data_IF_813629028392
#
_entry.id   IF_813629028392
#
_cell.length_a   1.000
_cell.length_b   1.000
_cell.length_c   1.000
_cell.angle_alpha   90.00
_cell.angle_beta   90.00
_cell.angle_gamma   90.00
#
_symmetry.space_group_name_H-M   'P 1'
#
loop_
_entity.id
_entity.type
_entity.pdbx_description
1 polymer ?
#
# COMPACT_ATOMS: atom_id res chain seq x y z
N UNK A 1 -2.35 -6.78 -33.68
CA UNK A 1 -1.70 -5.17 -34.08
C UNK A 1 -2.86 -3.92 -33.41
N UNK A 2 -3.69 -4.90 -33.21
CA UNK A 2 -5.18 -3.93 -32.79
C UNK A 2 -4.95 -3.64 -30.84
N UNK A 3 -4.12 -4.60 -30.44
CA UNK A 3 -4.33 -4.69 -28.89
C UNK A 3 -2.84 -3.85 -28.71
N UNK A 4 -1.73 -3.73 -29.59
CA UNK A 4 -0.61 -3.19 -29.47
C UNK A 4 -1.10 -1.58 -29.31
N UNK A 5 -1.58 -1.19 -30.50
CA UNK A 5 -2.05 0.31 -30.14
C UNK A 5 -2.61 0.96 -29.50
N UNK A 6 -4.07 0.08 -28.94
CA UNK A 6 -4.76 0.09 -27.84
C UNK A 6 -4.16 0.54 -26.32
N UNK A 7 -2.82 -0.31 -26.16
CA UNK A 7 -2.10 -0.42 -25.15
C UNK A 7 -0.94 0.84 -25.38
N UNK A 8 -0.64 1.41 -26.29
CA UNK A 8 0.34 2.03 -26.28
C UNK A 8 -0.62 3.53 -26.04
N UNK A 9 -2.11 3.78 -26.91
CA UNK A 9 -2.75 4.79 -26.38
C UNK A 9 -3.28 5.27 -24.83
N UNK A 10 -3.00 3.72 -24.26
CA UNK A 10 -4.13 3.59 -22.59
C UNK A 10 -3.31 3.51 -21.55
N UNK A 11 -2.03 2.93 -22.18
CA UNK A 11 -1.16 2.83 -20.81
C UNK A 11 0.80 3.39 -20.55
N UNK A 12 0.91 3.38 -19.90
CA UNK A 12 2.54 3.96 -20.21
C UNK A 12 3.34 2.75 -20.03
N UNK A 13 2.98 2.06 -19.53
CA UNK A 13 3.70 0.43 -19.87
C UNK A 13 3.33 -0.52 -20.45
N UNK A 14 3.13 -0.90 -21.26
CA UNK A 14 1.95 -2.28 -22.22
C UNK A 14 2.28 -3.26 -21.32
N UNK A 15 3.77 -3.24 -21.70
CA UNK A 15 4.50 -4.99 -21.44
C UNK A 15 3.70 -4.95 -19.80
N UNK A 16 4.24 -4.36 -19.00
CA UNK A 16 3.41 -4.62 -17.49
C UNK A 16 2.22 -4.75 -17.25
N UNK A 17 1.21 -4.12 -17.87
CA UNK A 17 -0.08 -4.22 -18.05
C UNK A 17 -0.60 -5.51 -18.64
N UNK A 18 -0.15 -6.36 -19.74
CA UNK A 18 -0.04 -7.65 -20.14
C UNK A 18 0.56 -8.53 -19.60
N UNK A 19 1.58 -8.43 -18.61
CA UNK A 19 1.66 -9.39 -17.29
C UNK A 19 0.94 -8.93 -16.36
N UNK A 20 0.00 -8.30 -16.00
CA UNK A 20 -0.73 -8.30 -14.69
C UNK A 20 -2.42 -8.81 -15.21
N UNK A 21 -2.32 -8.60 -16.45
CA UNK A 21 -3.46 -9.56 -17.09
C UNK A 21 -3.13 -11.23 -16.83
N UNK A 22 -2.36 -11.82 -17.19
CA UNK A 22 -1.61 -13.21 -17.03
C UNK A 22 -1.49 -13.44 -15.54
N UNK A 23 -1.50 -12.35 -15.02
CA UNK A 23 -1.33 -12.47 -12.47
C UNK A 23 -2.20 -12.80 -12.77
N UNK A 24 -3.69 -11.64 -13.37
CA UNK A 24 -4.86 -11.47 -13.06
C UNK A 24 -5.68 -13.05 -12.83
N UNK A 25 -5.61 -13.73 -14.32
CA UNK A 25 -5.94 -14.94 -14.23
C UNK A 25 -5.44 -15.91 -13.68
N UNK A 26 -4.36 -16.22 -12.93
CA UNK A 26 -3.63 -17.16 -12.34
C UNK A 26 -3.70 -16.77 -10.86
N UNK A 27 -4.17 -15.69 -10.38
CA UNK A 27 -4.60 -15.41 -9.15
C UNK A 27 -6.32 -15.37 -8.77
N UNK A 28 -6.79 -16.08 -9.59
CA UNK A 28 -8.06 -16.42 -9.57
C UNK A 28 -8.30 -17.12 -8.06
N UNK A 29 -8.75 -16.52 -6.92
CA UNK A 29 -8.93 -17.21 -5.66
C UNK A 29 -10.43 -18.16 -5.28
N UNK A 30 -10.14 -19.26 -4.93
CA UNK A 30 -11.16 -20.16 -4.57
C UNK A 30 -12.00 -19.68 -3.36
N UNK A 31 -12.85 -20.14 -3.45
CA UNK A 31 -14.09 -19.50 -2.36
C UNK A 31 -12.97 -19.14 -0.72
N UNK A 32 -12.75 -20.58 -0.78
CA UNK A 32 -12.10 -20.48 0.89
C UNK A 32 -10.87 -19.46 0.70
N UNK A 33 -9.90 -19.30 0.37
CA UNK A 33 -9.31 -18.15 0.07
C UNK A 33 -9.81 -16.68 0.02
N UNK A 34 -10.86 -16.59 -1.08
CA UNK A 34 -11.21 -15.27 -0.87
C UNK A 34 -11.87 -14.77 0.32
N UNK A 35 -12.41 -15.61 1.16
CA UNK A 35 -13.30 -15.85 2.42
C UNK A 35 -12.03 -15.26 3.75
N UNK A 36 -10.98 -16.06 3.43
CA UNK A 36 -9.63 -15.37 4.48
C UNK A 36 -9.50 -14.41 4.20
N UNK A 37 -9.33 -13.97 2.77
CA UNK A 37 -8.74 -12.10 2.59
C UNK A 37 -9.78 -11.26 2.80
N UNK A 38 -10.94 -11.61 2.79
CA UNK A 38 -11.95 -10.39 2.87
C UNK A 38 -11.83 -10.44 4.60
N UNK A 39 -11.65 -11.64 5.02
CA UNK A 39 -11.44 -11.56 6.78
C UNK A 39 -9.95 -10.47 7.26
N UNK A 40 -9.04 -10.69 6.60
CA UNK A 40 -7.98 -9.80 6.36
C UNK A 40 -8.24 -8.35 5.85
N UNK A 41 -8.63 -8.17 4.97
CA UNK A 41 -8.91 -7.01 4.18
C UNK A 41 -9.96 -5.91 5.29
N UNK A 42 -10.65 -6.73 5.60
CA UNK A 42 -11.83 -6.02 6.50
C UNK A 42 -11.28 -5.43 8.18
N UNK A 43 -9.94 -6.01 8.38
CA UNK A 43 -8.97 -5.29 9.16
C UNK A 43 -8.89 -3.99 8.76
N UNK A 44 -8.37 -3.77 7.74
CA UNK A 44 -7.77 -2.38 7.49
C UNK A 44 -8.80 -1.69 6.51
N UNK A 45 -9.13 0.02 7.01
CA UNK A 45 -9.83 0.61 6.27
C UNK A 45 -9.34 0.97 5.38
N UNK A 46 -9.30 0.55 4.27
CA UNK A 46 -8.88 0.66 2.79
C UNK A 46 -9.90 1.58 1.95
N UNK A 47 -11.36 1.17 2.25
CA UNK A 47 -12.33 1.64 1.50
C UNK A 47 -12.53 3.39 1.67
N UNK A 48 -11.89 3.89 3.05
CA UNK A 48 -12.14 5.41 3.66
C UNK A 48 -10.34 5.88 3.43
N UNK A 49 -10.47 6.87 2.87
CA UNK A 49 -9.41 7.77 2.87
C UNK A 49 -8.18 7.27 2.14
N UNK A 50 -7.39 8.02 1.86
CA UNK A 50 -5.97 7.87 1.67
C UNK A 50 -4.93 6.89 2.03
N UNK A 51 -4.50 5.63 1.88
CA UNK A 51 -3.87 5.11 1.97
C UNK A 51 -2.52 4.72 1.51
N UNK A 52 -1.08 4.73 1.77
CA UNK A 52 -0.16 4.01 1.35
C UNK A 52 0.22 2.77 2.04
N UNK A 53 1.17 1.66 1.02
CA UNK A 53 1.21 0.67 1.32
C UNK A 53 2.95 0.72 1.48
N UNK A 54 3.61 0.55 2.12
CA UNK A 54 5.63 0.09 2.35
C UNK A 54 5.84 -1.42 1.92
N UNK A 55 6.49 -1.94 1.95
CA UNK A 55 6.88 -3.26 1.57
C UNK A 55 8.37 -3.07 1.99
N UNK A 56 8.95 -3.37 3.26
CA UNK A 56 10.10 -3.55 4.09
C UNK A 56 10.85 -5.09 3.90
N UNK A 57 11.52 -5.25 3.23
CA UNK A 57 11.95 -6.14 2.83
C UNK A 57 13.68 -6.27 3.69
N UNK A 58 14.03 -7.23 4.47
CA UNK A 58 14.92 -7.42 5.17
C UNK A 58 15.56 -8.57 5.04
N UNK A 59 15.33 -9.89 5.23
CA UNK A 59 16.01 -11.07 5.52
C UNK A 59 17.11 -11.73 5.06
N UNK A 60 16.15 -11.82 3.35
CA UNK A 60 17.02 -12.24 2.61
C UNK A 60 17.90 -11.26 1.40
N UNK A 61 17.26 -10.39 1.19
CA UNK A 61 17.85 -9.07 1.09
C UNK A 61 19.67 -9.01 0.70
N UNK A 62 19.79 -8.78 2.31
CA UNK A 62 21.35 -8.64 2.66
C UNK A 62 22.35 -9.62 2.03
N UNK A 63 22.16 -10.31 1.24
CA UNK A 63 22.97 -11.05 0.23
C UNK A 63 22.82 -10.30 -1.31
N UNK A 64 21.63 -9.73 -1.94
CA UNK A 64 21.41 -9.21 -3.39
C UNK A 64 21.77 -7.97 -3.12
N UNK A 65 21.25 -7.07 -2.14
CA UNK A 65 21.39 -5.71 -2.48
C UNK A 65 21.51 -5.22 -0.78
N UNK A 66 21.38 -3.69 -1.10
CA UNK A 66 21.80 -2.61 0.10
C UNK A 66 20.49 -2.62 0.91
N UNK A 67 20.57 -2.98 2.22
CA UNK A 67 19.53 -2.65 3.29
C UNK A 67 18.98 -1.15 2.99
N UNK A 68 17.83 -1.16 2.56
CA UNK A 68 17.35 0.24 3.10
C UNK A 68 16.40 0.60 4.14
N UNK A 69 16.85 1.72 5.06
CA UNK A 69 15.99 1.94 6.22
C UNK A 69 14.58 2.88 5.87
N UNK A 70 14.09 2.40 7.09
CA UNK A 70 12.65 2.51 7.09
C UNK A 70 12.58 4.46 6.59
N UNK A 71 13.21 4.70 7.39
CA UNK A 71 13.22 6.69 6.88
C UNK A 71 13.41 6.58 5.35
N UNK A 72 14.13 5.98 4.34
CA UNK A 72 14.12 6.56 2.95
C UNK A 72 12.76 6.08 2.08
N UNK A 73 11.85 4.86 2.78
CA UNK A 73 10.26 4.70 2.59
C UNK A 73 9.11 5.46 2.82
N UNK A 74 9.50 6.34 3.69
CA UNK A 74 8.78 7.26 4.58
C UNK A 74 9.37 8.50 4.12
N UNK A 75 10.23 9.08 3.41
CA UNK A 75 10.54 10.37 2.50
C UNK A 75 9.81 9.98 1.19
N UNK A 76 9.95 9.02 0.47
CA UNK A 76 8.42 8.43 -0.72
C UNK A 76 7.21 8.69 -0.63
N UNK A 77 6.47 8.17 0.96
CA UNK A 77 5.26 7.82 1.48
C UNK A 77 4.74 9.77 2.07
N UNK A 78 5.69 10.35 2.72
CA UNK A 78 5.49 11.80 2.92
C UNK A 78 5.13 12.86 1.27
N UNK A 79 5.74 12.79 0.29
CA UNK A 79 6.06 13.30 -0.94
C UNK A 79 4.66 12.81 -1.27
N UNK A 80 4.00 11.51 -1.65
CA UNK A 80 3.31 11.18 -1.87
C UNK A 80 1.79 12.03 -1.51
N UNK A 81 1.83 11.85 -0.32
CA UNK A 81 0.82 12.73 0.98
C UNK A 81 0.58 14.18 0.21
N UNK A 82 2.01 14.38 0.23
CA UNK A 82 1.99 16.45 0.22
C UNK A 82 1.33 16.61 -1.28
N UNK A 83 1.38 15.39 -2.12
CA UNK A 83 1.18 15.64 -3.52
C UNK A 83 -0.26 15.41 -3.60
N UNK A 84 -0.80 14.49 -3.24
CA UNK A 84 -2.28 14.16 -2.63
C UNK A 84 -2.97 15.26 -2.21
N UNK A 85 -2.40 15.61 -1.08
CA UNK A 85 -3.07 16.69 -0.72
C UNK A 85 -3.10 18.11 -1.13
N UNK A 86 -2.48 18.37 -1.85
CA UNK A 86 -2.62 19.69 -3.04
C UNK A 86 -3.36 19.14 -4.22
N UNK A 87 -3.68 18.07 -4.34
CA UNK A 87 -4.17 17.95 -5.49
C UNK A 87 -5.78 17.95 -5.40
N UNK A 88 -6.02 17.29 -4.05
CA UNK A 88 -7.33 17.39 -3.26
C UNK A 88 -7.96 19.28 -3.16
N UNK A 89 -6.80 19.72 -2.72
CA UNK A 89 -7.45 21.55 -2.66
C UNK A 89 -7.59 22.11 -4.12
N UNK A 90 -7.05 21.94 -5.01
CA UNK A 90 -6.62 22.45 -6.06
C UNK A 90 -7.94 22.21 -7.18
N UNK A 91 -8.40 20.68 -6.67
CA UNK A 91 -9.75 20.44 -7.58
C UNK A 91 -11.00 20.34 -6.66
N UNK A 92 -10.44 20.85 -5.59
CA UNK A 92 -11.64 21.16 -4.24
C UNK A 92 -12.60 19.67 -4.56
N UNK A 93 -11.58 18.20 -4.35
CA UNK A 93 -12.53 17.14 -4.56
C UNK A 93 -12.42 16.77 -2.77
N UNK A 94 -13.85 17.69 -2.35
CA UNK A 94 -14.41 17.59 -0.95
C UNK A 94 -15.07 15.92 -0.80
N UNK A 95 -15.23 15.48 -2.29
CA UNK A 95 -15.64 13.69 -2.28
C UNK A 95 -14.91 12.93 -1.39
N UNK A 96 -14.61 13.30 -0.09
CA UNK A 96 -14.34 12.15 1.06
C UNK A 96 -15.67 11.61 1.57
N UNK A 97 -16.17 10.36 1.38
CA UNK A 97 -17.57 10.22 1.79
C UNK A 97 -17.83 10.28 3.16
N UNK A 98 -18.61 10.54 3.76
CA UNK A 98 -19.53 11.97 4.70
C UNK A 98 -19.16 11.28 6.06
N UNK A 99 -18.68 10.16 6.08
CA UNK A 99 -18.19 9.33 7.33
C UNK A 99 -16.39 8.69 7.09
N UNK A 100 -15.72 9.53 5.96
CA UNK A 100 -14.28 8.97 6.10
C UNK A 100 -12.96 9.69 6.59
N UNK A 101 -12.41 9.64 7.06
CA UNK A 101 -11.56 10.13 8.12
C UNK A 101 -10.01 10.86 6.84
N UNK A 102 -9.85 12.04 6.60
CA UNK A 102 -8.47 12.20 6.09
C UNK A 102 -6.98 11.94 6.67
N UNK A 103 -6.80 11.41 7.63
CA UNK A 103 -5.92 10.55 7.95
C UNK A 103 -5.10 10.28 7.22
N UNK A 104 -3.57 10.54 7.21
CA UNK A 104 -2.69 9.83 6.12
C UNK A 104 -2.62 8.52 7.17
N UNK A 105 -3.06 7.15 6.02
CA UNK A 105 -2.60 5.49 6.75
C UNK A 105 -1.64 4.90 5.65
N UNK A 106 -0.89 4.40 6.46
CA UNK A 106 0.32 3.42 6.54
C UNK A 106 0.22 2.23 6.78
N UNK A 107 0.00 1.69 5.10
CA UNK A 107 -0.14 -0.08 5.26
C UNK A 107 1.41 -0.58 5.18
N UNK A 108 1.80 -1.20 6.32
CA UNK A 108 3.24 -1.61 6.45
C UNK A 108 3.42 -3.27 5.81
N UNK A 109 4.28 -3.62 5.22
CA UNK A 109 4.26 -5.08 4.88
C UNK A 109 5.71 -5.45 5.17
N UNK A 110 5.74 -6.04 5.49
CA UNK A 110 7.82 -6.92 6.12
C UNK A 110 7.61 -8.84 6.52
N UNK A 111 8.81 -8.67 6.33
CA UNK A 111 9.39 -10.49 6.53
C UNK A 111 9.03 -10.77 8.32
N UNK A 112 8.79 -11.70 8.13
CA UNK A 112 8.18 -12.33 9.49
C UNK A 112 9.27 -12.51 10.66
N UNK A 113 10.47 -12.38 10.56
CA UNK A 113 11.27 -11.98 11.85
C UNK A 113 11.83 -10.64 12.26
N UNK A 114 11.13 -10.08 11.15
CA UNK A 114 11.87 -8.32 11.84
C UNK A 114 9.82 -7.61 11.72
N UNK A 115 9.31 -8.20 11.61
CA UNK A 115 7.65 -8.04 11.81
C UNK A 115 7.45 -6.92 12.33
N UNK A 116 7.80 -7.37 14.01
CA UNK A 116 7.32 -6.07 14.89
C UNK A 116 7.97 -5.65 15.59
N UNK A 117 9.44 -5.65 14.91
CA UNK A 117 10.63 -4.51 15.43
C UNK A 117 10.17 -3.02 14.45
N UNK A 118 9.92 -3.48 12.78
CA UNK A 118 9.39 -2.59 12.09
C UNK A 118 8.19 -2.08 12.36
N UNK A 119 6.74 -2.64 12.63
CA UNK A 119 5.91 -1.89 13.05
C UNK A 119 5.98 -0.89 13.99
N UNK A 120 6.76 -1.50 15.38
CA UNK A 120 7.10 -0.99 16.55
C UNK A 120 7.81 0.52 15.96
N UNK A 121 9.07 0.41 15.22
CA UNK A 121 9.61 1.64 14.93
C UNK A 121 9.07 2.33 14.18
N UNK A 122 8.09 1.94 13.11
CA UNK A 122 6.90 2.95 12.47
C UNK A 122 6.10 3.94 13.15
N UNK A 123 5.61 2.60 14.18
CA UNK A 123 4.44 3.69 15.66
C UNK A 123 5.20 4.72 16.42
N UNK A 124 6.36 4.58 17.02
CA UNK A 124 7.21 5.42 17.49
C UNK A 124 7.71 6.42 16.95
N UNK A 125 8.07 6.27 16.00
CA UNK A 125 8.58 7.19 14.51
C UNK A 125 7.64 8.04 14.66
N UNK A 126 6.70 7.44 13.87
CA UNK A 126 5.66 7.96 12.74
C UNK A 126 4.36 8.16 13.41
N UNK A 127 3.72 7.48 14.42
CA UNK A 127 2.21 7.46 14.41
C UNK A 127 1.87 8.79 14.90
N UNK A 128 2.29 9.94 15.21
CA UNK A 128 2.10 11.24 15.48
C UNK A 128 1.50 11.53 13.65
N UNK A 129 1.64 11.17 13.12
CA UNK A 129 1.58 11.99 11.84
C UNK A 129 0.74 10.90 10.32
N UNK A 130 0.78 9.64 11.19
CA UNK A 130 -0.15 8.12 10.26
C UNK A 130 -0.80 7.50 11.18
N UNK A 131 -2.10 6.62 10.86
CA UNK A 131 -2.32 5.49 10.99
C UNK A 131 -2.03 4.54 10.54
N UNK A 132 -1.15 3.50 11.32
CA UNK A 132 -0.11 2.63 11.01
C UNK A 132 -1.11 1.52 10.94
N UNK A 133 -1.09 0.15 9.72
CA UNK A 133 -1.54 -0.95 10.03
C UNK A 133 -0.99 -1.89 9.67
N UNK A 134 -0.99 -3.28 9.73
CA UNK A 134 -0.48 -4.59 9.48
C UNK A 134 -1.95 -5.43 9.94
N UNK A 135 -1.79 -6.05 9.06
CA UNK A 135 -2.82 -7.69 9.54
C UNK A 135 -3.08 -8.54 10.56
N UNK A 136 -1.58 -8.51 11.11
CA UNK A 136 -1.42 -9.21 12.49
C UNK A 136 -1.18 -8.61 13.39
N UNK A 137 -1.02 -7.43 13.52
CA UNK A 137 -0.36 -6.55 14.34
C UNK A 137 -1.99 -5.06 15.12
N UNK A 138 -2.56 -5.78 15.46
CA UNK A 138 -3.97 -4.65 15.91
C UNK A 138 -3.54 -5.24 17.21
N UNK A 139 -2.93 -3.68 18.02
CA UNK A 139 -3.45 -3.68 18.90
C UNK A 139 -5.03 -3.02 19.85
N UNK A 140 -5.60 -4.06 20.15
CA UNK A 140 -6.59 -4.07 20.61
C UNK A 140 -7.04 -2.74 21.98
N UNK A 141 -7.93 -1.86 21.00
CA UNK A 141 -8.28 -0.53 21.49
C UNK A 141 -8.95 -0.99 22.82
#
# INVERSE_FOLDING_TARGET
MQIKNFLIENHSNPSLWFLGQLIKFIWRENEKTKNEIDKIVSKTPFECGPIVGIHVRLTDKITESKIQKLEDYMKWVEFWFNINDENNKLFNKNSIATNCTTRRKLYVATDMPVLKEVVMEAKNKYGNKYEIYHPNYFEQR
#
